data_IF_908560896075
#
_entry.id   IF_908560896075
#
_cell.length_a   1.000
_cell.length_b   1.000
_cell.length_c   1.000
_cell.angle_alpha   90.00
_cell.angle_beta   90.00
_cell.angle_gamma   90.00
#
_symmetry.space_group_name_H-M   'P 1'
#
loop_
_entity.id
_entity.type
_entity.pdbx_description
1 polymer ?
#
# COMPACT_ATOMS: atom_id res chain seq x y z
N UNK A 1 -53.93 41.24 -68.74
CA UNK A 1 -54.12 39.49 -69.25
C UNK A 1 -54.87 38.57 -68.22
N UNK A 2 -56.04 38.24 -68.65
CA UNK A 2 -56.62 37.25 -68.06
C UNK A 2 -56.28 35.84 -68.67
N UNK A 3 -56.81 34.73 -68.59
CA UNK A 3 -58.04 34.08 -68.15
C UNK A 3 -57.36 32.81 -66.54
N UNK A 4 -58.68 32.84 -66.34
CA UNK A 4 -59.93 31.69 -66.39
C UNK A 4 -58.94 29.90 -66.60
N UNK A 5 -59.77 28.79 -65.61
CA UNK A 5 -60.78 29.13 -64.91
C UNK A 5 -61.38 27.39 -64.25
N UNK A 6 -62.22 27.51 -63.42
CA UNK A 6 -63.24 26.20 -62.90
C UNK A 6 -63.24 25.36 -63.55
N UNK A 7 -63.44 24.36 -63.05
CA UNK A 7 -64.91 23.28 -62.62
C UNK A 7 -64.72 21.62 -61.95
N UNK A 8 -65.74 21.61 -61.38
CA UNK A 8 -66.29 20.18 -61.31
C UNK A 8 -66.31 19.08 -61.27
N UNK A 9 -66.35 18.21 -60.02
CA UNK A 9 -66.77 17.11 -60.05
C UNK A 9 -66.84 16.00 -61.47
N UNK A 10 -66.50 14.40 -61.34
CA UNK A 10 -67.60 13.47 -61.56
C UNK A 10 -66.91 12.20 -61.00
N UNK A 11 -67.63 11.56 -60.09
CA UNK A 11 -67.46 9.81 -59.24
C UNK A 11 -67.40 8.81 -60.47
N UNK A 12 -66.48 8.13 -60.47
CA UNK A 12 -66.69 6.72 -61.58
C UNK A 12 -65.77 5.96 -60.26
N UNK A 13 -66.64 4.90 -59.42
CA UNK A 13 -66.11 3.39 -59.28
C UNK A 13 -67.45 3.03 -60.47
N UNK A 14 -66.96 1.73 -60.69
CA UNK A 14 -66.15 0.70 -59.98
C UNK A 14 -65.46 -0.36 -61.33
N UNK A 15 -64.02 -1.06 -60.68
CA UNK A 15 -63.90 -2.28 -61.58
C UNK A 15 -62.57 -3.03 -60.79
N UNK A 16 -62.91 -3.85 -60.02
CA UNK A 16 -62.32 -4.95 -59.30
C UNK A 16 -62.06 -6.21 -60.19
N UNK A 17 -61.01 -6.55 -60.40
CA UNK A 17 -60.45 -7.87 -60.83
C UNK A 17 -59.54 -8.58 -59.74
N UNK A 18 -60.57 -9.44 -58.98
CA UNK A 18 -59.47 -10.56 -58.03
C UNK A 18 -58.28 -10.95 -58.07
N UNK A 19 -57.79 -10.76 -56.58
CA UNK A 19 -57.01 -11.71 -56.09
C UNK A 19 -56.05 -12.77 -56.80
N UNK A 20 -54.78 -12.93 -56.82
CA UNK A 20 -53.76 -13.28 -56.35
C UNK A 20 -52.48 -12.49 -56.02
N UNK A 21 -51.36 -12.99 -54.86
CA UNK A 21 -50.09 -12.35 -54.95
C UNK A 21 -49.62 -11.73 -54.05
N UNK A 22 -51.08 -10.54 -53.07
CA UNK A 22 -50.66 -9.76 -51.84
C UNK A 22 -50.62 -10.60 -50.61
N UNK A 23 -50.96 -12.01 -50.63
CA UNK A 23 -50.99 -12.80 -48.95
C UNK A 23 -49.65 -13.31 -49.36
N UNK A 24 -48.62 -13.56 -50.02
CA UNK A 24 -47.40 -14.70 -49.53
C UNK A 24 -46.47 -13.21 -49.17
N UNK A 25 -46.50 -12.30 -48.90
CA UNK A 25 -45.33 -11.63 -48.11
C UNK A 25 -45.92 -10.38 -47.39
N UNK A 26 -46.58 -11.28 -46.15
CA UNK A 26 -47.45 -10.93 -45.55
C UNK A 26 -46.62 -11.64 -43.76
N UNK A 27 -46.79 -13.15 -44.52
CA UNK A 27 -46.25 -14.25 -43.49
C UNK A 27 -45.03 -14.57 -43.33
N UNK A 28 -43.86 -13.09 -44.04
CA UNK A 28 -42.40 -13.90 -43.73
C UNK A 28 -41.58 -12.83 -43.03
N UNK A 29 -42.30 -11.47 -42.70
CA UNK A 29 -41.99 -10.25 -41.81
C UNK A 29 -42.60 -10.26 -40.63
N UNK A 30 -43.42 -11.14 -40.33
CA UNK A 30 -44.19 -11.22 -39.14
C UNK A 30 -43.62 -12.55 -37.86
N UNK A 31 -41.88 -13.00 -38.64
CA UNK A 31 -41.51 -14.06 -37.69
C UNK A 31 -40.07 -13.92 -37.38
N UNK A 32 -39.61 -12.63 -37.23
CA UNK A 32 -38.19 -12.47 -36.80
C UNK A 32 -38.03 -11.37 -35.66
N UNK A 33 -38.26 -11.83 -34.29
CA UNK A 33 -37.70 -10.93 -33.18
C UNK A 33 -38.83 -11.32 -32.02
N UNK A 34 -38.98 -12.20 -31.55
CA UNK A 34 -39.36 -12.31 -30.49
C UNK A 34 -38.07 -12.07 -29.73
N UNK A 35 -38.56 -11.26 -28.64
CA UNK A 35 -37.12 -11.11 -27.59
C UNK A 35 -36.72 -12.45 -27.00
N UNK A 36 -35.34 -12.85 -27.77
CA UNK A 36 -34.67 -13.53 -27.12
C UNK A 36 -34.63 -12.81 -25.27
N UNK A 37 -35.03 -13.68 -24.47
CA UNK A 37 -34.49 -13.30 -23.27
C UNK A 37 -32.75 -13.63 -23.25
N UNK A 38 -31.87 -12.60 -23.57
CA UNK A 38 -30.82 -12.67 -23.27
C UNK A 38 -30.23 -13.80 -22.18
N UNK A 39 -30.67 -14.77 -21.76
CA UNK A 39 -29.76 -15.61 -20.73
C UNK A 39 -28.38 -15.02 -19.77
N UNK A 40 -28.49 -14.19 -19.45
CA UNK A 40 -27.84 -13.91 -18.26
C UNK A 40 -26.02 -14.44 -18.82
N UNK A 41 -24.86 -14.05 -19.52
CA UNK A 41 -23.87 -14.33 -20.20
C UNK A 41 -23.06 -14.29 -19.10
N UNK A 42 -23.13 -15.35 -18.42
CA UNK A 42 -21.89 -16.07 -17.95
C UNK A 42 -21.13 -14.81 -17.61
N UNK A 43 -21.37 -14.34 -16.00
CA UNK A 43 -20.20 -13.72 -15.59
C UNK A 43 -19.17 -15.21 -15.59
N UNK A 44 -17.95 -15.09 -16.05
CA UNK A 44 -16.92 -15.81 -15.62
C UNK A 44 -16.81 -15.75 -14.33
N UNK A 45 -16.81 -17.25 -13.89
CA UNK A 45 -16.86 -17.55 -12.80
C UNK A 45 -16.11 -16.61 -11.75
N UNK A 46 -16.59 -15.72 -10.98
CA UNK A 46 -16.00 -15.16 -9.81
C UNK A 46 -15.01 -16.34 -9.20
N UNK A 47 -13.78 -16.22 -8.80
CA UNK A 47 -13.18 -17.13 -8.37
C UNK A 47 -13.64 -17.80 -7.07
N UNK A 48 -13.90 -18.70 -6.77
CA UNK A 48 -14.28 -19.33 -5.48
C UNK A 48 -14.09 -18.58 -4.59
N UNK A 49 -15.22 -17.88 -3.82
CA UNK A 49 -14.65 -17.19 -2.68
C UNK A 49 -13.84 -18.35 -1.61
N UNK A 50 -12.47 -17.64 -1.54
CA UNK A 50 -11.91 -18.62 -0.71
C UNK A 50 -11.88 -18.83 1.00
N UNK A 51 -12.84 -19.98 0.80
CA UNK A 51 -13.61 -20.71 1.86
C UNK A 51 -13.02 -19.88 3.12
N UNK A 52 -13.63 -19.52 3.70
CA UNK A 52 -13.49 -19.07 5.42
C UNK A 52 -12.45 -20.13 5.86
N UNK A 53 -11.25 -19.99 5.94
CA UNK A 53 -10.51 -21.09 6.53
C UNK A 53 -10.99 -21.45 8.17
N UNK A 54 -10.92 -22.45 8.26
CA UNK A 54 -12.01 -23.53 9.81
C UNK A 54 -11.43 -22.61 10.97
N UNK A 55 -10.20 -23.01 10.75
CA UNK A 55 -9.01 -22.44 11.72
C UNK A 55 -9.41 -21.29 13.01
N UNK A 56 -9.30 -21.32 14.05
CA UNK A 56 -9.44 -20.27 15.16
C UNK A 56 -8.72 -19.41 14.94
N UNK A 57 -8.64 -18.00 15.13
CA UNK A 57 -8.16 -16.68 14.69
C UNK A 57 -6.46 -16.96 15.52
N UNK A 58 -6.67 -17.67 17.36
CA UNK A 58 -5.97 -17.64 17.82
C UNK A 58 -4.52 -18.82 17.07
N UNK A 59 -4.62 -19.47 16.14
CA UNK A 59 -4.12 -20.79 16.04
C UNK A 59 -3.68 -20.34 14.44
N UNK A 60 -4.52 -19.27 13.94
CA UNK A 60 -3.70 -18.54 12.98
C UNK A 60 -2.47 -17.63 13.36
N UNK A 61 -2.92 -16.83 14.32
CA UNK A 61 -1.61 -16.31 14.84
C UNK A 61 -0.39 -17.11 15.51
N UNK A 62 -0.97 -18.05 15.85
CA UNK A 62 -0.08 -19.04 16.44
C UNK A 62 0.96 -19.64 15.52
N UNK A 63 0.62 -19.95 14.37
CA UNK A 63 0.63 -20.77 12.77
C UNK A 63 1.41 -19.54 12.26
N UNK A 64 0.80 -18.18 12.18
CA UNK A 64 2.07 -17.28 11.45
C UNK A 64 3.47 -17.13 12.24
N UNK A 65 3.24 -16.77 13.59
CA UNK A 65 4.72 -16.55 14.59
C UNK A 65 5.04 -17.59 14.11
N UNK A 66 4.92 -19.21 14.54
CA UNK A 66 5.69 -20.42 14.14
C UNK A 66 6.54 -19.83 12.64
N UNK A 67 5.76 -20.15 11.74
CA UNK A 67 6.41 -20.31 10.80
C UNK A 67 7.03 -18.77 10.55
N UNK A 68 6.59 -17.85 10.57
CA UNK A 68 8.04 -16.37 10.89
C UNK A 68 9.25 -17.32 11.19
N UNK A 69 9.03 -17.46 12.26
CA UNK A 69 10.59 -17.71 13.33
C UNK A 69 10.98 -18.98 12.32
N UNK A 70 10.72 -20.28 11.87
CA UNK A 70 11.03 -21.32 11.41
C UNK A 70 11.59 -20.84 10.19
N UNK A 71 10.98 -19.72 8.85
CA UNK A 71 11.44 -18.95 7.77
C UNK A 71 13.02 -18.32 8.43
N UNK A 72 13.25 -17.63 9.40
CA UNK A 72 14.10 -16.91 9.71
C UNK A 72 15.06 -17.63 10.24
N UNK A 73 14.67 -18.57 11.09
CA UNK A 73 15.85 -19.62 11.53
C UNK A 73 16.70 -20.69 10.63
N UNK A 74 15.68 -21.14 9.01
CA UNK A 74 15.96 -21.84 8.24
C UNK A 74 16.90 -20.91 7.32
N UNK A 75 16.36 -19.62 6.73
CA UNK A 75 16.88 -18.25 6.08
C UNK A 75 18.90 -18.71 6.72
N UNK A 76 18.44 -18.18 8.07
CA UNK A 76 20.17 -17.95 8.46
C UNK A 76 20.78 -19.31 8.65
N UNK A 77 20.49 -19.96 8.95
CA UNK A 77 21.37 -21.62 8.95
C UNK A 77 21.73 -21.88 7.54
N UNK A 78 20.88 -21.88 6.87
CA UNK A 78 21.31 -21.67 5.13
C UNK A 78 22.60 -20.39 4.94
N UNK A 79 22.14 -19.73 4.96
CA UNK A 79 23.16 -18.69 5.41
C UNK A 79 24.65 -19.22 5.53
N UNK A 80 24.69 -19.87 7.04
CA UNK A 80 26.10 -20.33 7.27
C UNK A 80 26.20 -21.72 6.80
N UNK A 81 25.64 -22.27 6.25
CA UNK A 81 25.98 -23.69 5.67
C UNK A 81 26.58 -23.61 3.77
N UNK A 82 25.76 -22.14 3.45
CA UNK A 82 26.30 -21.56 2.30
C UNK A 82 27.58 -20.68 2.47
N UNK A 83 28.30 -20.58 3.11
CA UNK A 83 29.72 -19.83 3.93
C UNK A 83 28.69 -17.90 3.63
N UNK A 84 28.07 -17.81 3.66
CA UNK A 84 27.72 -16.52 3.91
C UNK A 84 28.04 -15.81 4.81
N UNK A 85 29.34 -14.63 4.96
CA UNK A 85 29.70 -14.16 6.43
C UNK A 85 29.08 -12.86 6.98
N UNK A 86 27.14 -13.34 6.62
CA UNK A 86 26.43 -12.61 7.46
C UNK A 86 26.99 -12.59 8.77
N UNK A 87 27.17 -13.96 9.32
CA UNK A 87 26.96 -13.64 10.86
C UNK A 87 27.90 -13.31 12.01
N UNK A 88 29.49 -13.34 10.73
CA UNK A 88 30.62 -12.96 11.19
C UNK A 88 30.88 -11.09 10.79
N UNK A 89 29.82 -10.84 10.32
CA UNK A 89 29.94 -9.30 9.90
C UNK A 89 28.89 -8.60 10.64
N UNK A 90 27.99 -9.67 11.10
CA UNK A 90 26.84 -8.85 11.71
C UNK A 90 27.40 -8.89 13.65
N UNK A 91 28.27 -9.99 13.09
CA UNK A 91 28.65 -10.26 15.11
C UNK A 91 29.47 -9.20 15.51
N UNK A 92 30.74 -8.63 14.55
CA UNK A 92 31.28 -7.47 14.59
C UNK A 92 30.96 -6.17 15.13
N UNK A 93 29.59 -5.58 15.01
CA UNK A 93 28.66 -4.62 15.13
C UNK A 93 27.28 -4.90 16.24
N UNK A 94 27.50 -6.16 16.44
CA UNK A 94 25.87 -6.60 17.15
C UNK A 94 26.12 -6.40 18.51
N UNK A 95 25.32 -5.58 19.62
CA UNK A 95 25.47 -5.86 20.91
C UNK A 95 25.20 -7.05 21.75
N UNK A 96 26.13 -7.62 22.27
CA UNK A 96 26.23 -9.10 22.97
C UNK A 96 25.04 -8.78 24.06
N UNK A 97 24.19 -10.45 23.62
CA UNK A 97 22.75 -10.16 24.74
C UNK A 97 22.87 -11.32 25.42
N UNK A 98 23.33 -11.17 26.77
CA UNK A 98 23.64 -12.17 27.59
C UNK A 98 22.13 -12.75 28.66
N UNK A 99 21.47 -10.85 28.71
CA UNK A 99 20.37 -11.23 29.48
C UNK A 99 18.81 -11.39 28.99
N UNK A 100 18.36 -12.21 29.89
CA UNK A 100 17.10 -13.18 29.25
C UNK A 100 16.21 -12.46 29.58
N UNK A 101 16.74 -10.86 29.96
CA UNK A 101 14.84 -9.92 30.09
C UNK A 101 15.29 -9.30 28.41
N UNK A 102 16.48 -8.96 27.81
CA UNK A 102 16.75 -8.57 26.84
C UNK A 102 16.18 -9.21 25.35
N UNK A 103 16.83 -10.34 25.83
CA UNK A 103 15.81 -12.00 24.63
C UNK A 103 14.60 -11.99 24.57
N UNK A 104 13.90 -11.86 25.91
CA UNK A 104 12.81 -12.02 26.18
C UNK A 104 12.02 -10.27 25.36
N UNK A 105 12.48 -9.17 25.57
CA UNK A 105 12.16 -7.93 25.21
C UNK A 105 12.40 -8.28 23.12
N UNK A 106 13.03 -8.85 22.77
CA UNK A 106 13.06 -8.94 21.42
C UNK A 106 12.13 -9.78 20.78
N UNK A 107 11.79 -10.82 21.65
CA UNK A 107 11.05 -12.03 21.15
C UNK A 107 9.30 -11.25 21.16
N UNK A 108 9.21 -10.53 22.38
CA UNK A 108 8.03 -9.58 22.57
C UNK A 108 7.59 -8.77 21.49
N UNK A 109 8.83 -7.91 20.82
CA UNK A 109 8.98 -7.45 19.81
C UNK A 109 8.58 -7.81 18.59
N UNK A 110 9.35 -9.37 18.43
CA UNK A 110 8.75 -10.28 17.40
C UNK A 110 7.18 -10.65 17.24
N UNK A 111 6.42 -10.72 18.29
CA UNK A 111 5.36 -11.28 18.78
C UNK A 111 4.03 -9.90 18.40
N UNK A 112 5.17 -8.73 18.61
CA UNK A 112 3.93 -7.45 18.13
C UNK A 112 4.40 -7.02 16.71
N UNK A 113 5.46 -7.44 15.99
CA UNK A 113 5.60 -7.11 14.60
C UNK A 113 4.34 -7.95 14.35
N UNK A 114 4.05 -9.52 14.09
CA UNK A 114 2.93 -9.99 13.79
C UNK A 114 1.66 -9.55 14.31
N UNK A 115 1.74 -8.99 15.30
CA UNK A 115 0.99 -8.65 16.22
C UNK A 115 -0.33 -7.42 15.45
N UNK A 116 0.51 -6.60 14.78
CA UNK A 116 0.37 -5.86 14.28
C UNK A 116 -0.22 -6.04 12.78
N UNK A 117 0.26 -6.81 12.14
CA UNK A 117 0.06 -7.31 10.86
C UNK A 117 -1.28 -8.04 10.69
N UNK A 118 -1.55 -8.86 11.74
CA UNK A 118 -2.54 -9.73 12.01
C UNK A 118 -3.43 -8.47 12.63
N UNK A 119 -3.61 -7.69 13.27
CA UNK A 119 -4.78 -6.64 13.85
C UNK A 119 -5.04 -6.04 12.83
N UNK A 120 -3.60 -5.42 11.69
CA UNK A 120 -3.96 -4.63 10.27
C UNK A 120 -5.23 -5.17 9.32
N UNK A 121 -4.86 -6.42 9.50
CA UNK A 121 -5.82 -7.09 8.47
C UNK A 121 -4.74 -6.95 7.34
N UNK A 122 -2.74 -7.01 7.01
CA UNK A 122 -2.57 -6.64 5.90
C UNK A 122 -2.10 -8.08 5.38
N UNK A 123 -1.92 -7.77 3.87
CA UNK A 123 -1.30 -8.83 3.38
C UNK A 123 -0.27 -9.10 3.05
N UNK A 124 -0.01 -10.14 1.62
CA UNK A 124 1.55 -10.07 2.39
C UNK A 124 2.19 -9.33 1.09
N UNK A 125 1.79 -8.17 0.46
CA UNK A 125 2.69 -7.23 -0.02
C UNK A 125 2.73 -5.79 0.67
N UNK A 126 1.39 -5.75 1.36
CA UNK A 126 1.80 -4.40 2.65
C UNK A 126 2.56 -4.42 3.82
N UNK A 127 2.52 -6.44 4.14
CA UNK A 127 3.70 -6.68 5.01
C UNK A 127 4.71 -6.70 4.66
N UNK A 128 5.05 -7.22 3.25
CA UNK A 128 6.40 -6.69 2.41
C UNK A 128 6.99 -5.35 2.01
N UNK A 129 5.95 -4.44 1.94
CA UNK A 129 5.88 -3.12 2.22
C UNK A 129 6.55 -2.04 3.45
N UNK A 130 5.75 -2.38 3.98
CA UNK A 130 6.07 -2.00 5.80
C UNK A 130 7.25 -2.57 6.10
N UNK A 131 7.78 -3.65 6.03
CA UNK A 131 9.03 -4.51 6.47
C UNK A 131 10.19 -3.92 5.98
N UNK A 132 9.84 -3.81 4.49
CA UNK A 132 11.10 -3.34 3.49
C UNK A 132 11.17 -1.51 4.27
N UNK A 133 10.18 -0.87 4.27
CA UNK A 133 11.01 0.39 4.90
C UNK A 133 11.34 0.57 6.25
N UNK A 134 10.73 -0.53 6.91
CA UNK A 134 11.32 -0.47 8.47
C UNK A 134 12.43 -1.02 8.75
N UNK A 135 12.81 -1.64 7.88
CA UNK A 135 14.00 -2.77 8.33
C UNK A 135 15.56 -2.17 7.38
N UNK A 136 15.16 -1.23 6.22
CA UNK A 136 16.24 -0.85 5.11
C UNK A 136 17.14 0.26 6.11
N UNK A 137 16.40 0.97 6.82
CA UNK A 137 16.99 2.18 7.25
C UNK A 137 19.09 1.33 8.41
N UNK A 138 17.63 0.29 9.40
CA UNK A 138 18.61 0.00 10.01
C UNK A 138 20.22 -0.83 9.55
N UNK A 139 19.75 -1.03 8.32
CA UNK A 139 20.85 -1.89 7.11
C UNK A 139 21.42 -0.58 6.75
N UNK A 140 20.99 0.10 6.28
CA UNK A 140 21.67 1.20 5.59
C UNK A 140 22.73 1.84 7.10
N UNK A 141 22.69 2.04 7.71
CA UNK A 141 22.91 2.48 9.09
C UNK A 141 24.60 1.34 8.91
N UNK A 142 24.02 0.25 9.21
CA UNK A 142 25.22 -0.86 9.40
C UNK A 142 26.26 -0.26 8.13
N UNK A 143 25.74 -0.70 6.66
CA UNK A 143 26.37 -0.87 5.40
C UNK A 143 27.01 0.70 4.95
N UNK A 144 26.64 1.71 5.62
CA UNK A 144 27.26 3.48 5.50
C UNK A 144 28.41 3.39 6.44
N UNK A 145 28.39 2.83 7.50
CA UNK A 145 28.99 3.76 9.26
C UNK A 145 29.32 2.29 9.93
N UNK A 146 29.36 1.34 9.29
CA UNK A 146 30.15 0.04 10.26
C UNK A 146 30.56 -0.97 9.38
N UNK A 147 30.79 -0.69 8.28
CA UNK A 147 31.19 -1.68 6.88
C UNK A 147 30.93 -2.77 6.85
N UNK A 148 29.60 -3.12 6.72
CA UNK A 148 28.82 -4.15 6.62
C UNK A 148 28.51 -4.27 5.14
N UNK A 149 29.01 -5.41 4.38
CA UNK A 149 28.91 -5.72 2.72
C UNK A 149 27.46 -5.54 2.83
N UNK A 150 27.32 -4.63 1.23
CA UNK A 150 25.75 -4.44 0.96
C UNK A 150 24.88 -6.39 0.13
N UNK A 151 26.16 -6.66 0.18
CA UNK A 151 25.37 -7.80 0.10
C UNK A 151 24.85 -8.63 0.57
N UNK A 152 25.02 -8.71 1.94
CA UNK A 152 24.96 -8.84 3.65
C UNK A 152 23.63 -8.02 3.73
N UNK A 153 23.93 -7.05 3.43
CA UNK A 153 22.54 -6.62 4.54
C UNK A 153 21.56 -6.77 3.72
N UNK A 154 21.44 -6.72 1.98
CA UNK A 154 20.14 -7.31 1.04
C UNK A 154 19.87 -8.59 1.93
N UNK A 155 20.63 -9.45 2.02
CA UNK A 155 20.15 -11.08 2.05
C UNK A 155 19.72 -10.68 3.63
N UNK A 156 20.10 -10.04 4.26
CA UNK A 156 18.86 -9.70 5.59
C UNK A 156 17.90 -9.06 5.46
N UNK A 157 17.93 -8.17 5.10
CA UNK A 157 16.57 -7.37 4.26
C UNK A 157 15.46 -8.07 3.53
N UNK A 158 15.87 -9.02 2.81
CA UNK A 158 15.27 -9.98 2.03
C UNK A 158 14.95 -11.56 2.66
N UNK A 159 15.93 -11.91 3.62
CA UNK A 159 14.99 -12.85 4.91
C UNK A 159 13.99 -12.18 6.10
N UNK A 160 13.97 -11.15 6.40
CA UNK A 160 13.29 -10.31 7.26
C UNK A 160 11.75 -9.90 6.33
N UNK A 161 11.62 -9.48 5.01
CA UNK A 161 10.78 -9.52 4.38
C UNK A 161 9.65 -11.04 3.93
N UNK A 162 10.59 -11.61 3.89
CA UNK A 162 10.58 -13.21 3.28
C UNK A 162 9.76 -13.65 4.59
N UNK A 163 10.05 -14.03 5.68
CA UNK A 163 9.77 -14.42 7.01
C UNK A 163 8.32 -13.64 7.57
N UNK A 164 8.19 -12.60 6.95
CA UNK A 164 6.74 -11.70 7.18
C UNK A 164 5.91 -12.00 6.47
N UNK A 165 6.48 -11.75 5.16
CA UNK A 165 5.41 -11.81 3.83
C UNK A 165 5.33 -13.54 3.20
N UNK A 166 5.71 -14.39 3.51
CA UNK A 166 5.56 -15.69 2.78
C UNK A 166 4.36 -16.35 4.06
N UNK A 167 4.89 -16.30 5.51
CA UNK A 167 3.29 -16.70 6.33
C UNK A 167 2.20 -15.97 5.91
N UNK A 168 2.02 -14.34 6.11
CA UNK A 168 0.80 -13.87 5.93
C UNK A 168 0.26 -14.32 4.25
N UNK A 169 1.26 -14.33 3.31
CA UNK A 169 0.61 -14.73 1.95
C UNK A 169 -0.09 -16.23 1.82
N UNK A 170 0.16 -16.88 2.71
CA UNK A 170 -0.46 -18.18 3.16
C UNK A 170 -1.47 -18.40 3.63
N UNK A 171 -1.38 -18.07 4.59
CA UNK A 171 -2.37 -18.16 6.44
C UNK A 171 -3.51 -16.57 5.99
N UNK A 172 -3.29 -15.56 5.31
CA UNK A 172 -3.86 -14.40 5.46
C UNK A 172 -4.67 -14.47 4.33
N UNK A 173 -6.16 -14.10 4.40
CA UNK A 173 -6.53 -13.30 3.43
C UNK A 173 -5.80 -12.51 2.40
N UNK A 174 -5.93 -12.36 1.15
CA UNK A 174 -5.91 -10.81 0.27
C UNK A 174 -6.56 -10.01 0.41
N UNK A 175 -5.70 -8.82 0.75
CA UNK A 175 -7.14 -7.49 0.59
C UNK A 175 -7.84 -7.29 -0.11
N UNK A 176 -8.95 -7.03 -0.23
CA UNK A 176 -9.72 -6.63 -1.52
C UNK A 176 -9.39 -5.32 -1.89
N UNK A 177 -8.64 -4.07 -1.53
CA UNK A 177 -8.22 -3.33 -2.11
C UNK A 177 -7.13 -4.12 -3.50
N UNK A 178 -7.09 -4.83 -3.30
CA UNK A 178 -6.35 -5.60 -4.18
C UNK A 178 -6.52 -6.74 -5.34
N UNK A 179 -7.75 -7.58 -4.41
CA UNK A 179 -8.67 -8.16 -5.15
C UNK A 179 -9.65 -8.03 -5.48
N UNK A 180 -10.02 -8.08 -6.92
CA UNK A 180 -11.48 -8.01 -7.53
C UNK A 180 -12.09 -6.68 -7.37
N UNK A 181 -12.09 -6.06 -8.47
CA UNK A 181 -13.38 -5.08 -8.74
C UNK A 181 -13.70 -3.91 -8.08
N UNK A 182 -12.38 -3.14 -7.51
CA UNK A 182 -12.35 -2.19 -6.78
C UNK A 182 -12.75 -1.10 -7.85
N UNK A 183 -13.67 -0.44 -8.44
CA UNK A 183 -14.00 0.87 -9.30
C UNK A 183 -12.19 1.56 -9.75
N UNK A 184 -11.61 1.69 -8.70
CA UNK A 184 -10.67 2.70 -9.07
C UNK A 184 -9.11 1.74 -9.73
N UNK A 185 -9.61 0.55 -9.45
CA UNK A 185 -8.20 -0.42 -10.11
C UNK A 185 -7.55 0.20 -10.93
N UNK A 186 -8.11 0.36 -12.33
CA UNK A 186 -7.19 1.05 -13.36
C UNK A 186 -5.82 1.83 -12.96
N UNK A 187 -6.77 3.14 -12.18
CA UNK A 187 -5.75 4.26 -11.65
C UNK A 187 -4.57 3.67 -10.64
N UNK A 188 -4.75 2.81 -9.61
CA UNK A 188 -4.12 1.89 -8.72
C UNK A 188 -2.80 1.29 -9.55
N UNK A 189 -3.67 0.30 -10.63
CA UNK A 189 -2.63 0.01 -11.82
C UNK A 189 -1.72 0.13 -12.39
N UNK A 190 -2.38 1.26 -13.26
CA UNK A 190 -1.02 2.20 -14.08
C UNK A 190 -0.06 2.52 -14.09
N UNK A 191 0.63 1.94 -15.15
CA UNK A 191 1.99 1.60 -14.97
C UNK A 191 2.97 3.21 -14.90
N UNK A 192 2.62 3.93 -15.41
CA UNK A 192 2.75 5.63 -15.55
C UNK A 192 2.14 6.44 -14.00
N UNK A 193 1.14 6.16 -13.26
CA UNK A 193 1.17 6.41 -11.98
C UNK A 193 1.76 5.54 -11.10
N UNK A 194 1.86 4.66 -11.23
CA UNK A 194 2.71 3.70 -10.16
C UNK A 194 4.72 4.00 -10.39
N UNK A 195 4.82 4.14 -11.54
CA UNK A 195 6.69 4.54 -11.91
C UNK A 195 6.26 6.23 -11.55
N UNK A 196 5.77 7.38 -11.25
CA UNK A 196 5.78 8.52 -11.03
C UNK A 196 5.66 8.72 -9.37
N UNK A 197 4.20 8.09 -8.79
CA UNK A 197 4.27 7.91 -7.38
C UNK A 197 5.42 7.54 -6.85
N UNK A 198 5.93 6.33 -6.98
CA UNK A 198 7.07 5.75 -6.55
C UNK A 198 8.58 6.57 -6.93
N UNK A 199 8.38 6.84 -8.09
CA UNK A 199 9.85 7.92 -7.94
C UNK A 199 9.67 8.84 -7.51
N UNK A 200 8.63 10.26 -6.88
CA UNK A 200 8.07 10.87 -6.26
C UNK A 200 8.87 10.57 -4.73
N UNK A 201 7.99 9.42 -4.32
CA UNK A 201 8.37 8.67 -3.06
C UNK A 201 9.68 8.61 -2.46
N UNK A 202 10.16 8.04 -3.49
CA UNK A 202 12.22 8.10 -3.60
C UNK A 202 12.94 8.73 -3.72
N UNK A 203 12.55 10.13 -4.39
CA UNK A 203 13.27 11.76 -4.40
C UNK A 203 12.98 12.31 -3.22
N UNK A 204 11.82 12.06 -1.99
CA UNK A 204 11.76 12.43 -1.31
C UNK A 204 12.57 12.06 -0.32
N UNK A 205 12.70 10.88 0.16
CA UNK A 205 13.33 9.92 0.56
C UNK A 205 14.87 10.08 0.50
N UNK A 206 15.49 10.31 -0.49
CA UNK A 206 16.81 11.11 -1.40
C UNK A 206 16.84 12.02 -0.72
N UNK A 207 16.41 12.94 -1.11
CA UNK A 207 16.47 14.75 -0.60
C UNK A 207 16.55 14.44 0.91
N UNK A 208 16.06 14.43 1.61
CA UNK A 208 15.88 14.01 3.11
C UNK A 208 17.26 13.63 3.33
N UNK A 209 17.70 12.07 2.79
CA UNK A 209 18.90 11.69 3.80
C UNK A 209 20.06 12.30 3.15
N UNK A 210 19.95 13.06 1.74
CA UNK A 210 21.21 13.57 1.34
C UNK A 210 21.56 15.26 2.00
N UNK A 211 20.70 15.24 2.22
CA UNK A 211 20.45 16.97 2.82
C UNK A 211 20.92 16.38 4.49
N UNK A 212 20.84 15.65 5.18
CA UNK A 212 20.56 15.43 6.46
C UNK A 212 21.92 14.22 6.56
N UNK A 213 22.19 13.95 5.51
CA UNK A 213 24.24 13.86 5.69
C UNK A 213 24.95 15.11 5.59
N UNK A 214 24.80 15.60 4.71
CA UNK A 214 25.16 16.81 4.31
C UNK A 214 25.12 18.06 5.37
N UNK A 215 24.45 17.86 6.33
CA UNK A 215 23.80 19.16 7.35
C UNK A 215 24.19 18.82 8.81
N UNK A 216 23.99 17.71 9.35
CA UNK A 216 23.86 17.50 10.50
C UNK A 216 24.06 16.11 11.05
N UNK A 217 23.75 15.48 10.08
CA UNK A 217 23.82 13.75 10.10
C UNK A 217 25.50 13.14 10.81
N UNK A 218 26.01 13.23 10.25
CA UNK A 218 28.08 13.17 10.17
C UNK A 218 28.00 13.39 11.90
N UNK A 219 27.82 15.21 12.15
CA UNK A 219 27.97 15.55 13.86
C UNK A 219 27.67 14.61 14.35
N UNK A 220 26.28 14.75 14.17
CA UNK A 220 25.46 13.49 15.08
C UNK A 220 25.95 12.58 15.72
N UNK A 221 25.86 11.99 14.43
CA UNK A 221 26.45 10.22 14.41
C UNK A 221 27.44 10.21 15.49
N UNK A 222 28.77 11.22 15.13
CA UNK A 222 30.22 11.16 15.55
C UNK A 222 29.82 11.36 17.27
N UNK A 223 28.95 11.77 17.83
CA UNK A 223 28.55 12.42 18.93
C UNK A 223 27.78 11.00 19.36
N UNK A 224 27.30 10.40 18.93
CA UNK A 224 26.18 9.59 19.60
C UNK A 224 26.19 7.96 19.61
N UNK A 225 27.15 7.61 18.35
CA UNK A 225 27.24 6.23 18.19
C UNK A 225 28.91 6.12 18.43
N UNK A 226 29.19 5.23 19.77
CA UNK A 226 30.50 4.90 19.96
C UNK A 226 31.00 3.44 18.93
N UNK A 227 32.05 3.34 18.06
CA UNK A 227 32.24 2.28 17.31
C UNK A 227 31.86 2.21 15.98
N UNK A 228 31.48 3.59 15.34
CA UNK A 228 31.34 3.76 14.15
C UNK A 228 32.90 3.86 13.70
N UNK A 229 32.95 2.88 12.28
CA UNK A 229 33.93 2.47 11.52
C UNK A 229 34.15 3.50 10.52
N UNK A 230 33.50 4.04 10.16
CA UNK A 230 34.01 5.14 8.75
C UNK A 230 32.93 5.80 8.84
N UNK A 231 33.43 7.16 8.16
CA UNK A 231 32.14 8.05 7.30
C UNK A 231 32.78 8.43 6.40
N UNK A 232 33.12 7.80 5.38
CA UNK A 232 33.52 7.87 3.79
C UNK A 232 32.03 8.03 3.55
N UNK A 233 31.20 7.21 4.02
CA UNK A 233 29.99 6.71 2.87
C UNK A 233 28.47 8.58 3.11
N UNK A 234 28.73 9.13 4.43
CA UNK A 234 28.67 10.64 4.26
C UNK A 234 29.47 11.52 3.52
N UNK A 235 30.80 11.93 3.56
CA UNK A 235 31.29 12.16 2.47
C UNK A 235 31.33 12.29 1.02
N UNK A 236 31.34 11.00 0.66
CA UNK A 236 30.82 10.76 -0.62
C UNK A 236 29.34 10.56 -1.17
N UNK A 237 28.53 10.66 -0.38
CA UNK A 237 27.44 11.17 -0.57
C UNK A 237 26.52 11.55 -1.70
N UNK A 238 26.33 11.34 -2.69
CA UNK A 238 25.64 11.85 -3.81
C UNK A 238 24.42 11.62 -3.89
N UNK A 239 23.61 12.85 -4.31
CA UNK A 239 21.88 12.61 -4.39
C UNK A 239 21.80 11.22 -5.38
N UNK A 240 22.28 11.43 -6.41
CA UNK A 240 22.03 10.34 -7.26
C UNK A 240 22.53 8.66 -6.57
N UNK A 241 23.51 8.50 -5.62
CA UNK A 241 23.44 7.31 -4.44
C UNK A 241 22.41 7.45 -3.62
N UNK A 242 21.97 8.33 -3.20
CA UNK A 242 20.82 8.57 -2.21
C UNK A 242 19.70 7.81 -3.09
N UNK A 243 18.88 8.34 -4.09
CA UNK A 243 18.18 8.01 -5.26
C UNK A 243 18.15 6.15 -5.20
N UNK A 244 19.01 5.77 -5.66
CA UNK A 244 19.43 4.35 -6.04
C UNK A 244 19.35 3.68 -4.92
N UNK A 245 18.96 4.42 -3.39
CA UNK A 245 18.77 3.41 -1.82
C UNK A 245 17.58 3.62 -2.02
N UNK A 246 16.85 4.55 -2.27
CA UNK A 246 15.41 5.27 -1.92
C UNK A 246 14.68 4.47 -2.94
N UNK A 247 14.88 3.80 -3.95
CA UNK A 247 14.28 3.51 -5.26
C UNK A 247 13.39 2.52 -4.62
N UNK A 248 13.56 1.30 -3.65
CA UNK A 248 12.93 0.49 -3.29
C UNK A 248 11.97 0.77 -2.53
N UNK A 249 12.54 1.97 -1.42
CA UNK A 249 11.30 2.55 -0.29
C UNK A 249 10.42 3.20 -1.34
N UNK A 250 10.26 4.03 -2.10
CA UNK A 250 9.68 4.97 -3.02
C UNK A 250 8.64 3.85 -3.44
N UNK A 251 8.76 2.57 -3.68
CA UNK A 251 7.84 1.68 -4.30
C UNK A 251 7.28 1.08 -3.18
N UNK A 252 8.10 0.76 -2.28
CA UNK A 252 6.65 0.23 -0.95
C UNK A 252 6.45 1.29 -0.45
N UNK A 253 6.55 2.52 -0.21
CA UNK A 253 5.79 3.86 0.19
C UNK A 253 4.46 3.63 -0.83
N UNK A 254 4.76 4.21 -2.65
CA UNK A 254 3.33 3.58 -3.50
C UNK A 254 2.16 2.60 -2.64
N UNK A 255 2.82 1.23 -2.93
CA UNK A 255 2.31 0.61 -2.24
C UNK A 255 1.37 0.76 -1.27
N UNK A 256 2.11 0.61 0.44
CA UNK A 256 1.53 0.95 1.88
C UNK A 256 0.91 1.70 1.69
N UNK A 257 1.03 3.36 1.37
CA UNK A 257 0.12 4.22 1.31
C UNK A 257 -0.97 4.60 0.49
N UNK A 258 -0.18 5.31 -1.27
CA UNK A 258 -1.38 5.18 -2.28
C UNK A 258 -2.19 4.16 -2.71
N UNK A 259 -1.52 3.07 -2.72
CA UNK A 259 -2.61 2.06 -3.70
C UNK A 259 -3.81 1.59 -2.69
N UNK A 260 -3.56 1.56 -1.01
CA UNK A 260 -5.15 1.59 -0.01
C UNK A 260 -5.91 2.98 -0.76
N UNK A 261 -5.05 3.93 -0.58
CA UNK A 261 -6.10 5.40 -0.48
C UNK A 261 -6.57 5.61 -1.76
N UNK A 262 -6.22 5.18 -3.53
CA UNK A 262 -6.90 5.12 -4.16
C UNK A 262 -7.30 4.16 -4.18
N UNK A 263 -7.99 2.97 -3.98
CA UNK A 263 -8.92 1.77 -3.48
C UNK A 263 -10.15 2.44 -2.59
N UNK A 264 -9.66 3.22 -1.76
CA UNK A 264 -10.71 4.16 -0.67
C UNK A 264 -11.23 5.41 -1.21
N UNK A 265 -11.08 5.26 -2.90
CA UNK A 265 -11.79 6.42 -3.44
C UNK A 265 -13.40 6.26 -3.64
N UNK A 266 -14.28 7.34 -3.08
CA UNK A 266 -15.93 6.58 -3.59
C UNK A 266 -15.80 6.60 -5.35
N UNK A 267 -16.64 5.71 -5.70
CA UNK A 267 -16.54 5.66 -7.30
C UNK A 267 -17.68 6.78 -7.57
N UNK A 268 -16.93 7.18 -8.87
CA UNK A 268 -17.20 8.54 -9.76
C UNK A 268 -18.55 7.97 -9.84
N UNK A 269 -19.46 9.44 -9.25
CA UNK A 269 -21.41 9.25 -9.93
C UNK A 269 -20.86 9.12 -11.27
N UNK A 270 -21.88 8.43 -11.91
CA UNK A 270 -22.20 8.39 -13.24
C UNK A 270 -22.78 10.38 -13.42
N UNK A 271 -22.18 11.09 -13.87
CA UNK A 271 -22.37 12.10 -13.84
C UNK A 271 -23.06 11.97 -15.26
N UNK A 272 -24.54 12.30 -15.32
CA UNK A 272 -25.40 12.93 -16.73
C UNK A 272 -24.23 14.11 -17.31
N UNK A 273 -23.97 14.17 -18.36
CA UNK A 273 -22.85 14.93 -18.68
C UNK A 273 -24.18 16.76 -18.58
N UNK A 274 -22.84 17.47 -17.80
CA UNK A 274 -23.84 19.04 -17.85
C UNK A 274 -24.28 19.08 -16.23
N UNK A 275 -24.57 17.95 -15.64
CA UNK A 275 -25.11 17.76 -13.92
C UNK A 275 -23.79 18.65 -12.82
N UNK A 276 -24.75 19.72 -12.02
CA UNK A 276 -23.65 20.12 -10.74
C UNK A 276 -23.66 19.14 -9.88
N UNK A 277 -21.96 19.18 -9.35
CA UNK A 277 -21.83 17.98 -8.60
C UNK A 277 -23.03 17.62 -7.36
N UNK A 278 -23.16 16.55 -6.91
CA UNK A 278 -24.12 16.50 -5.41
C UNK A 278 -23.45 16.81 -4.43
N UNK A 279 -24.50 17.77 -3.54
CA UNK A 279 -23.33 18.43 -2.68
C UNK A 279 -23.53 17.41 -1.80
N UNK A 280 -22.35 17.46 -0.57
CA UNK A 280 -21.99 16.97 0.54
C UNK A 280 -23.14 16.19 1.42
N UNK A 281 -23.04 15.19 1.54
CA UNK A 281 -23.89 15.16 2.92
C UNK A 281 -24.09 15.44 3.51
N UNK A 282 -25.06 16.21 4.80
CA UNK A 282 -24.78 16.65 5.99
C UNK A 282 -23.99 16.03 6.91
N UNK A 283 -22.95 16.58 7.47
CA UNK A 283 -22.48 16.00 8.82
C UNK A 283 -23.44 15.89 9.77
N UNK A 284 -23.66 14.61 10.50
CA UNK A 284 -24.47 14.67 11.84
C UNK A 284 -23.79 15.31 12.95
N UNK A 285 -24.11 16.09 13.99
CA UNK A 285 -24.04 16.37 14.96
C UNK A 285 -23.37 15.29 15.79
N UNK A 286 -22.41 16.33 16.40
CA UNK A 286 -21.27 15.61 17.63
C UNK A 286 -22.18 15.40 19.16
N UNK A 287 -22.58 14.03 19.40
CA UNK A 287 -23.28 13.89 20.51
C UNK A 287 -21.90 13.63 21.84
N UNK A 288 -21.39 14.68 22.55
CA UNK A 288 -20.34 14.12 23.51
C UNK A 288 -21.06 12.91 24.57
N UNK A 289 -21.76 13.13 24.35
CA UNK A 289 -22.69 11.96 25.84
C UNK A 289 -22.63 10.88 25.29
N UNK A 290 -22.92 10.04 23.90
CA UNK A 290 -22.68 8.97 23.29
C UNK A 290 -21.63 8.73 22.32
N UNK A 291 -20.62 9.67 22.54
CA UNK A 291 -19.37 9.11 21.68
C UNK A 291 -18.58 8.04 22.64
N UNK A 292 -18.55 7.32 21.81
CA UNK A 292 -16.61 6.49 22.31
C UNK A 292 -15.65 7.95 22.27
N UNK A 293 -14.36 6.82 22.91
CA UNK A 293 -12.99 7.76 22.74
C UNK A 293 -12.98 7.91 21.62
N UNK A 294 -12.73 7.03 20.44
CA UNK A 294 -12.15 7.33 18.85
C UNK A 294 -13.10 8.10 18.64
N UNK A 295 -14.48 8.32 19.03
CA UNK A 295 -15.16 9.05 17.76
C UNK A 295 -14.81 10.89 18.77
N UNK A 296 -14.97 11.16 19.82
CA UNK A 296 -14.00 11.70 20.53
C UNK A 296 -12.96 12.18 19.96
N UNK A 297 -11.87 11.73 19.97
CA UNK A 297 -10.49 12.07 18.89
C UNK A 297 -10.98 12.22 17.76
N UNK A 298 -11.59 11.13 16.68
CA UNK A 298 -11.76 11.90 15.67
C UNK A 298 -12.49 13.12 15.52
N UNK A 299 -13.46 13.43 16.27
CA UNK A 299 -13.77 15.06 16.79
C UNK A 299 -13.35 16.17 16.95
N UNK A 300 -11.95 15.93 17.49
CA UNK A 300 -11.05 16.87 18.00
C UNK A 300 -9.95 17.01 17.01
N UNK A 301 -9.47 15.95 15.95
CA UNK A 301 -8.57 16.44 15.01
C UNK A 301 -9.66 16.81 13.67
N UNK A 302 -10.79 17.15 13.67
CA UNK A 302 -11.83 17.63 13.08
C UNK A 302 -11.61 16.69 11.71
N UNK A 303 -11.37 15.23 11.68
CA UNK A 303 -11.87 14.56 11.26
C UNK A 303 -13.39 13.77 10.27
N UNK A 304 -14.13 13.92 11.32
CA UNK A 304 -15.51 13.90 10.98
C UNK A 304 -16.11 13.82 9.43
N UNK A 305 -15.23 15.15 8.90
CA UNK A 305 -15.74 15.01 7.27
C UNK A 305 -15.01 14.70 6.30
N UNK A 306 -13.91 14.01 6.77
CA UNK A 306 -12.55 13.12 5.88
C UNK A 306 -13.34 12.32 4.96
N UNK A 307 -12.44 12.78 3.53
CA UNK A 307 -13.23 11.35 2.57
C UNK A 307 -12.61 10.36 2.75
N UNK A 308 -13.07 9.17 2.53
CA UNK A 308 -12.50 7.87 3.14
C UNK A 308 -11.10 7.62 2.49
N UNK A 309 -10.97 8.18 1.53
CA UNK A 309 -9.41 8.67 1.21
C UNK A 309 -8.53 8.59 1.92
N UNK A 310 -8.81 10.02 2.73
CA UNK A 310 -8.43 10.87 3.63
C UNK A 310 -8.03 9.85 4.86
N UNK A 311 -9.02 9.43 5.09
CA UNK A 311 -8.84 8.29 6.50
C UNK A 311 -8.18 7.38 6.39
N UNK A 312 -8.00 6.50 4.87
CA UNK A 312 -7.21 5.69 4.66
C UNK A 312 -6.07 5.87 4.79
N UNK A 313 -5.20 7.41 4.15
CA UNK A 313 -4.54 7.58 3.96
C UNK A 313 -3.39 8.28 5.20
N UNK A 314 -3.90 8.49 6.01
CA UNK A 314 -3.97 9.10 7.58
C UNK A 314 -3.66 8.06 8.16
N UNK A 315 -4.81 6.79 8.66
CA UNK A 315 -4.61 5.81 8.70
C UNK A 315 -2.80 4.92 8.73
N UNK A 316 -2.80 4.89 7.54
CA UNK A 316 -2.08 4.06 6.66
C UNK A 316 -0.73 4.96 7.10
N UNK A 317 -0.63 6.09 6.45
CA UNK A 317 0.68 7.21 7.01
C UNK A 317 0.74 6.89 8.57
N UNK A 318 0.45 7.26 9.58
CA UNK A 318 0.42 7.46 10.67
C UNK A 318 1.10 6.19 11.21
N UNK A 319 0.62 5.12 11.12
CA UNK A 319 0.93 3.21 11.09
C UNK A 319 2.69 3.70 10.04
N UNK A 320 2.75 3.94 8.92
CA UNK A 320 3.96 3.68 8.55
C UNK A 320 5.12 4.68 9.45
N UNK A 321 4.87 6.05 9.63
CA UNK A 321 5.59 6.76 10.64
C UNK A 321 6.04 5.99 12.15
N UNK A 322 4.86 5.72 12.86
CA UNK A 322 4.85 5.04 13.53
C UNK A 322 5.72 3.90 13.76
N UNK A 323 4.82 3.14 12.93
CA UNK A 323 5.99 1.73 12.64
C UNK A 323 7.38 1.73 12.28
N UNK A 324 7.51 2.66 11.29
CA UNK A 324 9.26 2.98 11.09
C UNK A 324 9.97 3.28 12.10
N UNK A 325 9.77 4.29 12.93
CA UNK A 325 10.17 5.06 13.89
C UNK A 325 10.31 4.25 15.07
N UNK A 326 9.74 3.25 15.29
CA UNK A 326 9.51 2.86 16.54
C UNK A 326 10.79 0.76 16.19
N UNK A 327 10.09 0.47 14.80
CA UNK A 327 11.47 -0.72 14.52
C UNK A 327 12.41 -0.11 14.56
N UNK A 328 12.78 1.18 13.76
CA UNK A 328 14.21 1.74 13.69
C UNK A 328 14.89 1.71 14.63
N UNK A 329 14.95 2.26 15.86
CA UNK A 329 14.65 2.55 17.36
C UNK A 329 15.19 1.38 17.67
N UNK A 330 14.46 0.54 17.96
CA UNK A 330 14.80 -1.02 18.13
C UNK A 330 15.16 -1.80 17.87
N UNK A 331 15.92 -1.38 16.81
CA UNK A 331 16.88 -2.21 15.78
C UNK A 331 18.09 -1.77 16.22
N UNK A 332 18.45 -0.35 16.14
CA UNK A 332 19.25 0.25 16.24
C UNK A 332 19.97 0.66 17.99
N UNK A 333 18.83 0.74 18.62
CA UNK A 333 19.21 1.11 19.88
C UNK A 333 19.22 -0.48 20.59
N UNK A 334 19.02 -1.65 20.21
CA UNK A 334 19.08 -3.56 20.71
C UNK A 334 20.15 -4.04 20.11
N UNK A 335 20.03 -3.97 18.31
CA UNK A 335 21.30 -4.65 18.12
C UNK A 335 22.87 -3.53 17.77
N UNK A 336 22.72 -2.39 18.51
CA UNK A 336 23.99 -2.21 17.36
C UNK A 336 24.64 -1.43 18.35
N UNK A 337 26.16 -2.35 19.18
CA UNK A 337 27.26 -2.03 19.99
C UNK A 337 27.47 -0.54 20.16
N UNK A 338 27.41 0.44 21.18
CA UNK A 338 27.79 1.45 21.31
C UNK A 338 27.04 2.66 20.73
N UNK A 339 25.13 2.28 20.62
CA UNK A 339 24.90 3.44 20.51
C UNK A 339 24.19 3.62 21.76
N UNK A 340 23.71 5.20 21.93
CA UNK A 340 23.18 5.95 22.91
C UNK A 340 21.55 6.27 22.79
N UNK A 341 20.92 5.79 22.87
CA UNK A 341 19.41 6.03 23.29
C UNK A 341 18.97 7.01 22.47
N UNK A 342 19.47 8.35 23.12
CA UNK A 342 19.57 9.81 21.64
C UNK A 342 19.92 9.47 20.55
N UNK A 343 21.03 8.93 20.36
CA UNK A 343 21.66 8.22 18.69
C UNK A 343 20.33 7.62 18.12
N UNK A 344 20.02 6.42 18.95
CA UNK A 344 18.81 5.66 18.19
C UNK A 344 17.55 6.12 17.64
N UNK A 345 17.24 7.31 18.61
CA UNK A 345 16.29 8.51 18.37
C UNK A 345 16.38 8.82 17.46
N UNK A 346 17.47 10.10 17.70
CA UNK A 346 17.82 10.45 15.99
C UNK A 346 17.86 9.89 14.57
N UNK A 347 18.34 8.72 14.52
CA UNK A 347 18.33 7.85 13.56
C UNK A 347 16.58 7.38 12.85
N UNK A 348 16.37 7.36 13.64
CA UNK A 348 14.54 6.66 13.73
C UNK A 348 14.15 8.07 13.31
N UNK A 349 14.16 8.89 14.20
CA UNK A 349 13.41 10.29 14.05
C UNK A 349 13.09 10.79 12.15
N UNK A 350 14.98 10.70 12.02
CA UNK A 350 15.13 10.92 10.55
C UNK A 350 13.92 10.35 9.05
N UNK A 351 14.36 8.97 9.30
CA UNK A 351 13.19 8.00 8.67
C UNK A 351 11.58 8.21 8.77
N UNK A 352 11.38 8.20 10.06
CA UNK A 352 10.00 8.88 10.77
C UNK A 352 9.59 9.80 9.89
N UNK A 353 10.60 11.20 10.13
CA UNK A 353 10.21 12.60 9.43
C UNK A 353 10.00 12.11 7.94
N UNK A 354 11.25 11.72 7.35
CA UNK A 354 10.91 11.51 5.99
C UNK A 354 9.70 10.79 5.29
N UNK A 355 9.12 9.88 5.95
CA UNK A 355 7.96 9.07 5.99
C UNK A 355 6.81 9.85 6.33
N UNK A 356 6.72 10.61 6.67
CA UNK A 356 5.62 11.83 6.70
C UNK A 356 5.62 12.80 5.86
N UNK A 357 7.01 12.77 5.14
CA UNK A 357 7.01 14.24 4.41
C UNK A 357 6.49 13.14 2.96
N UNK A 358 6.76 12.40 2.71
CA UNK A 358 6.57 11.27 1.67
C UNK A 358 4.82 10.85 1.73
N UNK A 359 4.00 10.34 2.94
CA UNK A 359 2.75 10.63 2.51
C UNK A 359 1.88 11.89 2.63
N UNK A 360 2.57 13.20 3.38
CA UNK A 360 1.77 14.04 3.03
C UNK A 360 2.08 14.72 1.26
N UNK A 361 3.17 14.48 0.66
CA UNK A 361 3.11 14.50 -0.77
C UNK A 361 2.42 13.72 -2.06
N UNK A 362 2.37 12.20 -1.31
CA UNK A 362 1.25 11.01 -2.07
C UNK A 362 -0.41 11.76 -1.76
N UNK A 363 -0.36 12.23 -0.37
CA UNK A 363 -1.65 13.01 0.01
C UNK A 363 -2.54 14.04 -0.96
N UNK A 364 -1.28 14.82 -1.10
CA UNK A 364 -1.25 15.95 -1.98
C UNK A 364 -1.71 15.70 -3.86
N UNK A 365 -0.68 14.77 -4.29
CA UNK A 365 -1.07 14.11 -5.29
C UNK A 365 -2.38 13.48 -5.97
N UNK A 366 -2.88 13.01 -4.57
CA UNK A 366 -4.76 12.64 -5.35
C UNK A 366 -5.36 13.23 -4.59
N UNK A 367 -5.31 14.67 -4.60
CA UNK A 367 -5.95 15.84 -4.41
C UNK A 367 -6.09 16.74 -6.04
N UNK A 368 -4.94 16.87 -6.42
CA UNK A 368 -5.39 16.95 -7.89
C UNK A 368 -5.21 16.34 -8.71
#
# INVERSE_FOLDING_TARGET
MPPRGSRSATTATPSSPKSADAKADANVLARRGSPTVINQQLVPDAPPAMQPSRLSPALKFTALLSLRLAISWAMHTGAEKYGWEEKEALAGVSRHIEDVWTVGAFLAWRVFEVGIIWACGFDYADTAALTTLSHTPHYLLLTAFYNLPPRTALLCIFTDVLALSLPSYLLLPTSTTRTLNSPNRPLATDPFVAFTTSTFAAAVYAVILFASLKTWLGVFLTTRFEGLRSLEAAHAAGLGGCLVVALPLGWCAREFVFTPAVAALPPAPKQAEGAPPPPPPPLEPFDPAAATLGETFVYNLGLRGASPRAKTLLARGALLVGWTSANVFEQVWGSVKGVEPGGAAGWAGLWGAAAAVVVAGLGWIGKV
#
